data_IF_189355624517
#
_entry.id   IF_189355624517
#
_cell.length_a   1.000
_cell.length_b   1.000
_cell.length_c   1.000
_cell.angle_alpha   90.00
_cell.angle_beta   90.00
_cell.angle_gamma   90.00
#
_symmetry.space_group_name_H-M   'P 1'
#
loop_
_entity.id
_entity.type
_entity.pdbx_description
1 polymer ?
#
# COMPACT_ATOMS: atom_id res chain seq x y z
N UNK A 1 -24.49 4.18 1.35
CA UNK A 1 -23.82 3.00 0.59
C UNK A 1 -22.92 2.78 1.74
N UNK A 2 -22.35 1.27 2.10
CA UNK A 2 -21.62 0.93 3.34
C UNK A 2 -20.17 1.47 3.15
N UNK A 3 -19.52 1.83 4.16
CA UNK A 3 -18.39 3.01 4.76
C UNK A 3 -17.06 1.78 4.67
N UNK A 4 -16.42 1.33 3.75
CA UNK A 4 -15.75 -0.11 3.57
C UNK A 4 -13.65 0.47 2.94
N UNK A 5 -12.99 0.20 4.21
CA UNK A 5 -11.86 0.63 4.41
C UNK A 5 -11.35 -1.25 3.74
N UNK A 6 -9.80 -0.95 2.78
CA UNK A 6 -9.15 -1.66 2.69
C UNK A 6 -8.15 -1.47 2.63
N UNK A 7 -7.38 -2.62 3.98
CA UNK A 7 -5.71 -2.52 3.97
C UNK A 7 -5.22 -3.71 4.09
N UNK A 8 -3.53 -3.38 3.41
CA UNK A 8 -2.74 -4.03 3.43
C UNK A 8 -1.86 -3.94 4.21
N UNK A 9 -1.84 -4.87 4.91
CA UNK A 9 -0.66 -4.99 5.88
C UNK A 9 1.28 -5.59 6.10
N UNK A 10 1.80 -4.62 5.69
CA UNK A 10 3.42 -5.02 5.49
C UNK A 10 3.73 -5.83 7.27
N UNK A 11 5.22 -5.70 7.10
CA UNK A 11 5.80 -6.52 8.09
C UNK A 11 4.98 -5.84 9.46
N UNK A 12 5.02 -6.70 10.39
CA UNK A 12 4.70 -6.67 12.01
C UNK A 12 2.86 -6.56 11.70
N UNK A 13 2.23 -5.89 10.93
CA UNK A 13 0.87 -6.22 10.66
C UNK A 13 0.17 -7.34 9.79
N UNK A 14 0.46 -8.37 10.99
CA UNK A 14 -0.23 -9.89 9.79
C UNK A 14 -0.97 -10.29 10.46
N UNK A 15 -1.94 -9.47 11.56
CA UNK A 15 -3.06 -9.89 11.86
C UNK A 15 -4.08 -8.49 13.19
N UNK A 16 -4.88 -8.06 12.32
CA UNK A 16 -6.08 -7.40 12.96
C UNK A 16 -6.87 -7.61 14.31
N UNK A 17 -5.77 -8.33 14.95
CA UNK A 17 -6.17 -8.66 16.66
C UNK A 17 -6.60 -7.26 17.00
N UNK A 18 -7.91 -7.46 17.42
CA UNK A 18 -8.32 -6.32 18.20
C UNK A 18 -9.94 -5.75 17.60
N UNK A 19 -10.04 -5.83 16.10
CA UNK A 19 -10.76 -5.65 15.01
C UNK A 19 -11.85 -6.62 15.06
N UNK A 20 -13.27 -6.67 16.15
CA UNK A 20 -13.93 -7.66 16.16
C UNK A 20 -13.69 -9.22 15.28
N UNK A 21 -15.19 -9.42 15.42
CA UNK A 21 -15.40 -10.71 14.95
C UNK A 21 -14.50 -10.94 13.13
N UNK A 22 -13.62 -11.23 12.72
CA UNK A 22 -12.90 -11.75 11.58
C UNK A 22 -13.42 -13.02 10.81
N UNK A 23 -13.87 -12.72 9.46
CA UNK A 23 -14.11 -13.60 8.63
C UNK A 23 -13.19 -13.87 7.65
N UNK A 24 -12.73 -15.20 7.34
CA UNK A 24 -11.98 -15.41 6.10
C UNK A 24 -12.44 -15.89 4.89
N UNK A 25 -11.95 -14.80 4.02
CA UNK A 25 -12.58 -15.23 2.40
C UNK A 25 -11.49 -15.15 1.31
N UNK A 26 -11.29 -16.47 0.49
CA UNK A 26 -10.33 -16.65 -0.48
C UNK A 26 -10.97 -16.45 -1.27
N UNK A 27 -10.06 -15.52 -2.07
CA UNK A 27 -10.59 -14.68 -3.86
C UNK A 27 -9.54 -15.23 -4.25
N UNK A 28 -10.09 -16.10 -5.54
CA UNK A 28 -9.34 -16.20 -7.21
C UNK A 28 -9.82 -15.20 -7.97
N UNK A 29 -8.60 -14.75 -8.43
CA UNK A 29 -8.23 -13.70 -9.25
C UNK A 29 -8.11 -14.39 -10.74
N UNK A 30 -7.91 -13.54 -12.19
CA UNK A 30 -7.66 -14.17 -13.47
C UNK A 30 -5.57 -14.01 -12.97
N UNK A 31 -5.12 -13.42 -11.92
CA UNK A 31 -3.90 -12.86 -12.30
C UNK A 31 -3.26 -14.39 -11.15
N UNK A 32 -4.10 -15.27 -10.56
CA UNK A 32 -3.38 -16.08 -9.95
C UNK A 32 -3.91 -15.92 -8.45
N UNK A 33 -3.77 -16.50 -7.16
CA UNK A 33 -3.47 -16.56 -5.89
C UNK A 33 -3.16 -14.92 -5.03
N UNK A 34 -3.84 -14.08 -4.59
CA UNK A 34 -3.44 -13.20 -3.66
C UNK A 34 -2.48 -14.24 -2.75
N UNK A 35 -1.64 -13.26 -1.59
CA UNK A 35 -0.82 -13.64 -0.46
C UNK A 35 -1.51 -14.48 0.21
N UNK A 36 -2.79 -14.18 0.55
CA UNK A 36 -3.67 -14.95 1.35
C UNK A 36 -5.00 -14.91 1.10
N UNK A 37 -5.57 -15.56 2.71
CA UNK A 37 -6.95 -15.04 2.67
C UNK A 37 -7.37 -13.45 3.09
N UNK A 38 -8.25 -12.97 2.51
CA UNK A 38 -8.70 -11.74 2.90
C UNK A 38 -9.50 -11.64 4.24
N UNK A 39 -9.17 -11.14 5.36
CA UNK A 39 -10.28 -10.89 6.81
C UNK A 39 -11.28 -10.07 6.40
N UNK A 40 -12.26 -9.99 6.82
CA UNK A 40 -13.24 -8.76 6.88
C UNK A 40 -14.21 -8.66 8.54
N UNK A 41 -14.41 -7.48 8.51
CA UNK A 41 -14.68 -7.50 9.99
C UNK A 41 -15.28 -5.76 9.98
N UNK A 42 -16.33 -5.81 10.99
CA UNK A 42 -16.97 -4.33 11.28
C UNK A 42 -16.80 -4.10 12.58
N UNK A 43 -16.01 -2.34 12.06
CA UNK A 43 -15.68 -1.79 13.72
C UNK A 43 -17.10 -1.04 14.01
N UNK A 44 -17.14 -1.00 15.15
CA UNK A 44 -17.79 -0.79 15.97
C UNK A 44 -18.74 1.00 15.49
N UNK A 45 -17.93 1.44 14.94
CA UNK A 45 -18.73 2.67 13.41
C UNK A 45 -19.54 2.11 12.94
N UNK A 46 -19.76 1.02 12.16
CA UNK A 46 -20.09 0.67 11.05
C UNK A 46 -19.53 0.30 10.05
N UNK A 47 -18.60 1.02 10.32
CA UNK A 47 -17.32 0.68 8.89
C UNK A 47 -17.08 -0.63 8.79
N UNK A 48 -17.19 -1.24 7.46
CA UNK A 48 -16.13 -2.79 7.23
C UNK A 48 -14.81 -2.47 6.49
N UNK A 49 -14.47 -3.30 6.99
CA UNK A 49 -12.93 -3.46 6.66
C UNK A 49 -12.69 -4.74 6.44
N UNK A 50 -11.75 -4.68 4.81
CA UNK A 50 -11.11 -5.71 4.32
C UNK A 50 -9.40 -5.75 4.77
N UNK A 51 -9.02 -6.84 4.76
CA UNK A 51 -7.55 -6.85 5.14
C UNK A 51 -7.01 -7.87 4.67
N UNK A 52 -5.50 -7.84 4.19
CA UNK A 52 -4.94 -8.74 3.49
C UNK A 52 -3.39 -8.51 3.77
N UNK A 53 -2.51 -9.68 4.78
CA UNK A 53 -0.96 -9.52 5.11
C UNK A 53 -0.69 -9.46 3.47
N UNK A 54 -0.21 -8.76 3.22
CA UNK A 54 0.90 -8.59 1.82
C UNK A 54 2.01 -9.39 1.40
N UNK A 55 2.39 -10.16 2.88
CA UNK A 55 3.56 -10.86 2.60
C UNK A 55 3.09 -12.37 3.03
N UNK A 56 1.84 -12.70 2.77
CA UNK A 56 1.06 -14.16 3.54
C UNK A 56 1.34 -13.83 4.95
N UNK A 57 0.46 -15.09 5.77
CA UNK A 57 0.67 -15.62 7.32
C UNK A 57 1.98 -16.18 7.42
N UNK A 58 2.88 -15.82 8.72
CA UNK A 58 4.24 -15.76 8.48
C UNK A 58 5.18 -15.07 7.92
N UNK A 59 4.33 -14.27 7.01
CA UNK A 59 5.51 -13.63 5.76
C UNK A 59 6.51 -14.42 5.42
N UNK A 60 5.65 -15.39 4.77
CA UNK A 60 6.56 -16.06 4.02
C UNK A 60 7.09 -15.48 2.00
N UNK A 61 6.08 -14.63 2.36
CA UNK A 61 6.75 -14.06 0.51
C UNK A 61 7.43 -12.92 0.57
N UNK A 62 8.71 -12.59 -0.12
CA UNK A 62 9.43 -11.71 -0.17
C UNK A 62 8.99 -10.76 -0.97
N UNK A 63 8.87 -9.29 -1.03
CA UNK A 63 8.64 -8.17 -1.39
C UNK A 63 8.65 -8.36 -3.25
N UNK A 64 9.08 -9.35 -3.69
CA UNK A 64 9.42 -9.80 -5.41
C UNK A 64 8.67 -10.76 -5.72
N UNK A 65 8.35 -11.67 -4.49
CA UNK A 65 7.05 -12.88 -5.26
C UNK A 65 6.15 -12.80 -4.81
N UNK A 66 5.19 -11.16 -3.84
CA UNK A 66 4.24 -10.56 -3.63
C UNK A 66 3.43 -10.47 -5.10
N UNK A 67 2.53 -11.47 -5.22
CA UNK A 67 1.40 -11.05 -6.35
C UNK A 67 0.35 -10.10 -5.73
N UNK A 68 1.11 -8.72 -6.52
CA UNK A 68 0.45 -7.59 -6.54
C UNK A 68 -0.79 -7.22 -6.89
N UNK A 69 -1.34 -7.91 -8.40
CA UNK A 69 -2.03 -7.97 -9.29
C UNK A 69 -3.23 -8.63 -8.70
N UNK A 70 -2.98 -9.99 -7.83
CA UNK A 70 -3.66 -10.70 -7.39
C UNK A 70 -4.39 -10.00 -6.07
N UNK A 71 -3.71 -9.65 -5.49
CA UNK A 71 -4.36 -8.40 -4.29
C UNK A 71 -4.76 -7.31 -4.79
N UNK A 72 -4.56 -6.42 -5.23
CA UNK A 72 -5.09 -5.30 -5.63
C UNK A 72 -6.29 -5.98 -6.43
N UNK A 73 -6.79 -6.56 -7.53
CA UNK A 73 -7.80 -7.29 -8.02
C UNK A 73 -8.61 -8.14 -6.88
N UNK A 74 -8.71 -8.35 -5.95
CA UNK A 74 -9.11 -9.11 -4.90
C UNK A 74 -10.08 -8.04 -4.31
N UNK A 75 -9.32 -7.23 -3.83
CA UNK A 75 -9.50 -6.14 -2.89
C UNK A 75 -10.91 -5.51 -4.22
N UNK A 76 -10.34 -5.26 -5.53
CA UNK A 76 -11.67 -4.50 -6.30
C UNK A 76 -13.14 -5.58 -6.38
N UNK A 77 -12.66 -6.63 -6.10
CA UNK A 77 -13.58 -7.84 -6.33
C UNK A 77 -14.48 -7.92 -4.82
N UNK A 78 -13.82 -7.64 -4.07
CA UNK A 78 -14.50 -7.42 -2.73
C UNK A 78 -15.31 -5.88 -2.76
N UNK A 79 -15.51 -4.79 -3.81
CA UNK A 79 -15.97 -3.97 -3.82
C UNK A 79 -15.32 -2.41 -2.87
N UNK A 80 -13.70 -2.78 -2.79
CA UNK A 80 -12.89 -1.79 -1.85
C UNK A 80 -12.41 -0.58 -2.71
N UNK A 81 -12.91 0.80 -2.09
CA UNK A 81 -12.96 1.85 -2.87
C UNK A 81 -11.90 2.50 -2.82
N UNK A 82 -11.60 1.95 -0.91
CA UNK A 82 -10.48 2.95 -0.11
C UNK A 82 -9.49 2.21 0.36
N UNK A 83 -7.92 2.02 -0.24
CA UNK A 83 -7.10 1.18 0.09
C UNK A 83 -5.89 1.95 1.20
N UNK A 84 -5.71 1.50 2.30
CA UNK A 84 -4.72 2.24 3.41
C UNK A 84 -3.67 0.91 3.04
N UNK A 85 -2.31 1.45 2.77
CA UNK A 85 -0.87 0.75 2.54
C UNK A 85 -0.53 1.03 3.90
N UNK A 86 0.05 -0.15 4.88
CA UNK A 86 0.93 0.23 5.66
C UNK A 86 2.06 -0.61 5.74
N UNK A 87 3.21 -0.14 5.32
CA UNK A 87 4.60 -0.57 5.04
C UNK A 87 5.64 0.12 6.24
N UNK A 88 6.40 -0.92 6.73
CA UNK A 88 8.01 -0.41 7.27
C UNK A 88 8.60 0.08 6.26
N UNK A 89 9.33 1.12 6.71
CA UNK A 89 10.34 1.62 5.78
C UNK A 89 11.97 2.08 6.56
N UNK A 90 12.68 2.42 5.79
CA UNK A 90 14.19 3.19 6.33
C UNK A 90 13.53 4.71 5.92
N UNK A 91 14.23 5.46 7.11
CA UNK A 91 14.13 7.17 7.03
C UNK A 91 15.32 7.45 5.97
N UNK A 92 15.64 8.18 5.23
CA UNK A 92 16.65 9.07 4.55
C UNK A 92 16.89 10.31 4.75
N UNK A 93 15.81 10.79 5.88
CA UNK A 93 16.12 12.29 6.33
C UNK A 93 16.78 12.17 8.03
N UNK A 94 17.55 13.27 8.14
CA UNK A 94 17.27 13.11 10.01
C UNK A 94 16.09 13.57 10.73
N UNK A 95 15.23 14.23 10.29
CA UNK A 95 13.82 14.58 10.98
C UNK A 95 13.16 13.70 10.93
N UNK A 96 12.95 12.51 10.14
CA UNK A 96 12.02 11.96 9.83
C UNK A 96 12.66 10.53 10.77
N UNK A 97 12.37 10.34 11.87
CA UNK A 97 13.35 9.12 13.27
C UNK A 97 12.59 8.26 13.62
N UNK A 98 13.24 6.93 13.63
CA UNK A 98 12.63 5.67 13.95
C UNK A 98 11.58 5.89 15.25
N UNK A 99 10.32 4.91 14.83
CA UNK A 99 9.68 5.09 15.87
C UNK A 99 8.25 6.34 15.60
N UNK A 100 8.21 7.17 14.23
CA UNK A 100 7.37 7.91 13.91
C UNK A 100 6.99 7.83 12.37
N UNK A 101 5.71 7.95 12.38
CA UNK A 101 5.04 7.77 10.69
C UNK A 101 5.46 8.70 10.18
N UNK A 102 5.69 8.57 8.66
CA UNK A 102 5.55 9.23 7.41
C UNK A 102 3.99 8.38 6.51
N UNK A 103 3.47 9.99 6.09
CA UNK A 103 2.84 10.12 4.87
C UNK A 103 3.16 10.08 3.65
N UNK A 104 3.81 9.35 2.56
CA UNK A 104 3.99 10.13 1.56
C UNK A 104 2.69 10.75 0.84
N UNK A 105 3.54 11.74 -0.07
CA UNK A 105 2.74 11.95 -1.12
C UNK A 105 2.88 11.63 -3.08
N UNK A 106 4.29 10.98 -2.58
CA UNK A 106 4.75 11.07 -4.21
C UNK A 106 5.75 9.52 -4.01
N UNK A 107 5.86 8.93 -5.09
CA UNK A 107 6.59 7.54 -5.38
C UNK A 107 7.74 7.69 -6.25
N UNK A 108 9.17 6.79 -6.06
CA UNK A 108 9.52 6.57 -7.03
C UNK A 108 9.72 5.40 -7.41
N UNK A 109 9.85 5.02 -8.51
CA UNK A 109 9.99 3.37 -8.80
C UNK A 109 11.59 3.06 -9.23
N UNK A 110 11.94 2.24 -8.21
CA UNK A 110 13.22 1.73 -8.55
C UNK A 110 13.23 0.21 -8.83
N UNK A 111 12.60 -0.13 -8.73
CA UNK A 111 12.12 -1.58 -8.79
C UNK A 111 12.41 -2.32 -10.02
N UNK A 112 13.42 -3.31 -10.36
CA UNK A 112 13.67 -3.91 -11.23
C UNK A 112 13.60 -4.87 -12.02
N UNK A 113 13.25 -6.05 -11.46
CA UNK A 113 12.81 -7.63 -11.37
C UNK A 113 11.79 -7.84 -12.57
N UNK A 114 11.10 -6.93 -13.01
CA UNK A 114 10.16 -7.17 -13.97
C UNK A 114 8.69 -7.19 -13.01
N UNK A 115 8.60 -7.11 -12.22
CA UNK A 115 7.76 -7.28 -11.07
C UNK A 115 6.06 -6.79 -12.33
N UNK A 116 5.10 -7.86 -12.47
CA UNK A 116 4.10 -7.24 -13.34
C UNK A 116 3.30 -5.58 -12.98
N UNK A 117 3.64 -4.26 -13.35
CA UNK A 117 2.84 -3.58 -12.56
C UNK A 117 1.70 -3.30 -13.33
N UNK A 118 1.12 -3.32 -13.96
CA UNK A 118 -0.22 -3.18 -14.99
C UNK A 118 -1.16 -4.47 -15.02
N UNK A 119 -2.69 -4.16 -14.92
CA UNK A 119 -3.56 -5.09 -15.47
C UNK A 119 -3.76 -5.31 -17.12
N UNK A 120 -3.41 -4.13 -17.73
CA UNK A 120 -3.64 -3.57 -19.10
C UNK A 120 -2.43 -4.37 -19.96
N UNK A 121 -2.34 -5.78 -20.14
CA UNK A 121 -1.35 -6.27 -20.87
C UNK A 121 -2.27 -7.13 -21.82
N UNK A 122 -1.43 -7.78 -22.72
CA UNK A 122 -1.53 -8.66 -24.13
C UNK A 122 -2.98 -8.37 -24.50
N UNK A 123 -3.02 -7.45 -25.80
CA UNK A 123 -4.85 -7.44 -26.37
C UNK A 123 -5.52 -6.47 -25.46
N UNK A 124 -4.67 -5.50 -24.87
CA UNK A 124 -5.12 -3.54 -24.12
C UNK A 124 -4.42 -3.47 -23.83
N UNK A 125 -4.19 -1.90 -23.80
CA UNK A 125 -3.02 -0.71 -23.53
C UNK A 125 -4.27 0.23 -23.06
N UNK A 126 -4.18 0.46 -21.78
CA UNK A 126 -4.40 1.89 -20.46
C UNK A 126 -2.97 2.83 -20.33
N UNK A 127 -3.29 3.56 -20.26
CA UNK A 127 -2.82 4.87 -19.90
C UNK A 127 -2.81 5.59 -18.45
N UNK A 128 -3.08 5.41 -17.34
CA UNK A 128 -3.60 6.16 -16.10
C UNK A 128 -2.83 6.82 -15.45
N UNK A 129 -3.27 8.12 -15.83
CA UNK A 129 -2.19 9.35 -14.35
C UNK A 129 -1.83 8.79 -13.24
N UNK A 130 -0.56 8.61 -13.41
CA UNK A 130 -0.15 8.81 -11.90
C UNK A 130 0.71 10.34 -11.72
N UNK A 131 0.62 11.10 -12.06
CA UNK A 131 1.53 12.54 -11.57
C UNK A 131 1.50 12.67 -10.35
N UNK A 132 0.19 12.18 -9.66
CA UNK A 132 0.05 12.54 -8.11
C UNK A 132 -0.42 10.90 -7.80
N UNK A 133 0.65 9.99 -7.23
CA UNK A 133 0.34 8.75 -7.39
C UNK A 133 -0.91 8.04 -6.12
N UNK A 134 -0.86 9.07 -4.78
CA UNK A 134 -1.94 9.04 -4.04
C UNK A 134 -3.24 9.68 -4.02
N UNK A 135 -3.99 9.14 -3.25
CA UNK A 135 -5.06 9.97 -3.40
C UNK A 135 -5.33 10.99 -2.04
N UNK A 136 -5.09 11.99 -2.60
CA UNK A 136 -5.19 13.34 -1.60
C UNK A 136 -6.19 13.42 -0.47
N UNK A 137 -7.61 13.25 -1.34
CA UNK A 137 -8.89 12.56 -0.36
C UNK A 137 -8.28 12.16 0.86
N UNK A 138 -7.54 10.43 0.55
CA UNK A 138 -7.46 9.52 1.78
C UNK A 138 -6.18 9.81 2.67
N UNK A 139 -5.19 10.71 2.06
CA UNK A 139 -3.88 10.81 2.35
C UNK A 139 -4.36 12.51 3.79
N UNK A 140 -5.01 13.29 3.25
CA UNK A 140 -5.53 14.43 3.93
C UNK A 140 -6.09 13.69 5.75
N UNK A 141 -7.33 12.78 5.25
CA UNK A 141 -7.83 12.04 6.67
C UNK A 141 -7.05 10.92 7.34
N UNK A 142 -6.08 10.43 6.33
CA UNK A 142 -4.75 9.95 7.21
C UNK A 142 -4.27 10.85 8.26
N UNK A 143 -3.79 11.99 7.46
CA UNK A 143 -3.37 13.34 8.45
C UNK A 143 -3.98 13.76 9.46
N UNK A 144 -5.62 13.73 9.27
CA UNK A 144 -6.35 14.05 10.26
C UNK A 144 -6.35 12.83 11.45
N UNK A 145 -6.21 11.75 10.80
CA UNK A 145 -6.43 10.56 12.01
C UNK A 145 -4.89 10.53 12.78
N UNK A 146 -4.20 10.78 12.28
CA UNK A 146 -2.72 10.78 12.90
C UNK A 146 -2.62 11.32 13.64
N UNK A 147 -3.07 12.86 13.16
CA UNK A 147 -3.11 14.06 14.21
C UNK A 147 -3.98 13.76 15.54
N UNK A 148 -4.83 13.15 15.40
CA UNK A 148 -6.03 13.02 16.99
C UNK A 148 -5.37 12.03 17.28
N UNK A 149 -4.98 10.70 16.73
CA UNK A 149 -4.17 9.70 17.88
C UNK A 149 -2.70 10.35 18.59
N UNK A 150 -2.21 11.84 18.16
CA UNK A 150 -1.20 12.41 18.75
C UNK A 150 0.19 11.62 18.48
N UNK A 151 0.29 11.17 17.80
CA UNK A 151 1.90 10.25 17.77
C UNK A 151 2.65 11.64 16.64
N UNK A 152 3.80 11.19 16.58
CA UNK A 152 4.38 12.09 15.81
C UNK A 152 4.83 11.75 14.04
N UNK A 153 4.50 12.57 13.52
CA UNK A 153 4.66 12.06 11.91
C UNK A 153 5.17 13.09 11.17
N UNK A 154 5.91 12.56 10.00
CA UNK A 154 5.69 13.74 8.82
C UNK A 154 5.13 13.27 8.18
N UNK A 155 5.03 14.45 7.14
CA UNK A 155 4.28 14.44 5.74
C UNK A 155 4.45 15.08 4.47
N UNK A 156 4.44 14.52 3.32
CA UNK A 156 4.71 15.11 1.86
C UNK A 156 6.39 14.51 2.05
N UNK A 157 6.41 14.72 0.68
CA UNK A 157 7.65 14.06 0.40
C UNK A 157 7.66 12.52 -0.55
N UNK A 158 9.03 12.23 -1.27
CA UNK A 158 8.35 11.03 -1.94
C UNK A 158 8.85 9.61 -1.03
N UNK A 159 8.50 8.36 -1.58
CA UNK A 159 8.56 6.99 -1.00
C UNK A 159 9.59 6.75 -2.32
N UNK A 160 10.75 5.70 -2.32
CA UNK A 160 11.25 5.11 -3.06
C UNK A 160 11.32 3.68 -2.85
N UNK A 161 10.58 2.95 -3.99
CA UNK A 161 10.48 1.41 -3.77
C UNK A 161 11.83 1.19 -4.71
N UNK A 162 12.58 0.17 -3.63
CA UNK A 162 13.72 -0.61 -4.31
C UNK A 162 12.92 -2.20 -4.50
N UNK A 163 14.07 -2.90 -4.73
CA UNK A 163 13.62 -4.46 -5.35
C UNK A 163 13.90 -5.19 -4.00
N UNK A 164 14.63 -4.81 -3.40
CA UNK A 164 15.48 -5.61 -2.14
C UNK A 164 15.86 -7.42 -2.81
N UNK A 165 15.91 -8.32 -1.88
CA UNK A 165 15.50 -8.29 -0.56
C UNK A 165 16.28 -8.14 0.32
N UNK A 166 17.76 -7.89 -0.47
CA UNK A 166 18.76 -6.92 0.41
C UNK A 166 18.80 -5.65 0.82
N UNK A 167 19.03 -4.92 2.30
CA UNK A 167 19.06 -3.68 2.49
C UNK A 167 19.79 -2.78 1.60
N UNK A 168 19.99 -1.99 1.34
CA UNK A 168 20.46 -0.60 0.51
C UNK A 168 22.06 -1.03 0.74
N UNK A 169 23.01 -0.71 0.20
CA UNK A 169 23.97 -0.05 -0.42
C UNK A 169 24.22 1.03 0.94
N UNK A 170 25.30 1.72 1.02
CA UNK A 170 25.13 3.00 1.74
C UNK A 170 25.30 3.98 0.44
N UNK A 171 26.20 3.56 -0.45
CA UNK A 171 26.21 4.36 -2.22
C UNK A 171 24.68 4.31 -2.32
N UNK A 172 23.66 3.63 -2.66
CA UNK A 172 22.57 3.44 -3.22
C UNK A 172 21.62 4.10 -2.01
N UNK A 173 21.44 4.57 -0.81
CA UNK A 173 21.20 5.35 -0.05
C UNK A 173 21.56 6.46 0.16
N UNK A 174 22.73 7.04 0.19
CA UNK A 174 23.38 8.39 -0.19
C UNK A 174 22.92 8.43 -1.35
N UNK A 175 22.46 8.04 -2.31
CA UNK A 175 22.13 8.19 -3.97
C UNK A 175 20.37 8.75 -3.45
N UNK A 176 19.98 8.11 -2.75
CA UNK A 176 18.21 8.24 -2.95
C UNK A 176 18.11 9.82 -1.98
N UNK A 177 19.00 9.85 -1.02
CA UNK A 177 19.20 11.47 -0.10
C UNK A 177 19.43 12.60 -1.57
N UNK A 178 19.76 12.36 -2.24
CA UNK A 178 20.63 12.94 -3.11
C UNK A 178 19.59 13.59 -4.25
N UNK A 179 18.60 12.35 -4.79
CA UNK A 179 17.13 12.72 -5.44
C UNK A 179 16.18 13.44 -4.15
N UNK A 180 16.69 13.69 -2.97
CA UNK A 180 15.37 14.50 -2.05
C UNK A 180 14.21 13.38 -1.52
N UNK A 181 14.66 12.28 -1.79
CA UNK A 181 13.52 10.92 -1.11
C UNK A 181 13.39 10.85 0.06
N UNK A 182 12.49 10.92 0.63
CA UNK A 182 12.18 10.96 2.31
C UNK A 182 12.44 9.38 2.98
N UNK A 183 11.94 8.67 2.36
CA UNK A 183 11.74 7.00 2.78
C UNK A 183 11.75 6.04 1.73
N UNK A 184 12.26 4.93 2.33
CA UNK A 184 12.71 3.60 1.32
C UNK A 184 12.30 2.44 1.85
N UNK A 185 11.49 2.00 0.79
CA UNK A 185 11.26 0.60 1.36
C UNK A 185 10.90 -0.21 -0.22
N UNK A 186 10.35 -1.37 0.18
CA UNK A 186 10.16 -2.35 -0.75
C UNK A 186 8.61 -2.83 -1.36
N UNK A 187 8.01 -2.44 -1.15
CA UNK A 187 6.03 -3.07 -1.42
C UNK A 187 5.30 -1.71 -1.93
N UNK A 188 5.05 -0.26 -1.97
CA UNK A 188 4.45 0.09 -2.15
C UNK A 188 4.42 0.24 -3.99
N UNK A 189 5.21 -0.21 -4.31
CA UNK A 189 5.43 -0.55 -5.80
C UNK A 189 5.48 -1.88 -6.40
N UNK A 190 4.90 -2.47 -7.19
CA UNK A 190 3.48 -2.05 -8.15
C UNK A 190 1.97 -1.21 -7.55
N UNK A 191 2.03 -1.23 -6.45
CA UNK A 191 1.17 -1.83 -5.49
C UNK A 191 -0.06 -0.22 -5.30
N UNK A 192 0.54 0.51 -5.72
CA UNK A 192 0.15 2.19 -5.97
C UNK A 192 -0.45 2.50 -7.38
N UNK A 193 0.30 1.72 -8.23
CA UNK A 193 -0.16 1.83 -9.49
C UNK A 193 -1.22 1.11 -10.08
N UNK A 194 -0.94 -0.57 -9.39
CA UNK A 194 -2.09 -1.45 -9.85
C UNK A 194 -3.77 -0.83 -9.01
N UNK A 195 -3.62 -0.27 -7.57
CA UNK A 195 -4.79 0.65 -7.03
C UNK A 195 -5.76 1.92 -7.90
N UNK A 196 -4.32 2.50 -8.33
CA UNK A 196 -5.03 3.44 -9.33
C UNK A 196 -5.91 2.89 -10.81
N UNK A 197 -5.21 2.00 -11.41
CA UNK A 197 -5.89 1.00 -12.61
C UNK A 197 -6.70 0.31 -12.08
N UNK A 198 -7.23 0.10 -10.89
CA UNK A 198 -8.47 -0.71 -10.15
C UNK A 198 -9.67 0.19 -9.90
N UNK A 199 -9.30 1.69 -10.10
CA UNK A 199 -10.07 2.24 -9.24
C UNK A 199 -9.83 2.81 -8.35
N UNK A 200 -9.24 2.38 -7.40
CA UNK A 200 -9.13 2.50 -5.47
C UNK A 200 -8.15 3.41 -5.07
N UNK A 201 -8.81 4.32 -4.62
CA UNK A 201 -8.19 5.39 -3.56
C UNK A 201 -7.21 4.78 -3.13
N UNK A 202 -5.57 5.30 -2.86
CA UNK A 202 -4.80 4.30 -2.47
C UNK A 202 -3.88 5.51 -1.82
N UNK A 203 -3.70 5.17 -0.28
CA UNK A 203 -2.59 6.13 0.91
C UNK A 203 -2.02 5.03 1.13
N UNK A 204 -0.65 5.61 1.61
CA UNK A 204 0.22 4.90 2.73
C UNK A 204 0.36 5.52 3.59
N UNK A 205 0.51 4.83 4.74
CA UNK A 205 1.25 5.08 6.36
C UNK A 205 2.46 3.78 6.40
N UNK A 206 3.45 5.03 6.30
CA UNK A 206 5.14 4.53 6.61
C UNK A 206 5.37 4.42 7.71
N UNK A 207 6.00 3.27 8.65
CA UNK A 207 6.23 2.96 9.94
C UNK A 207 7.70 2.75 9.69
N UNK A 208 8.44 4.21 10.70
CA UNK A 208 9.83 4.29 10.21
C UNK A 208 10.47 3.46 11.01
N UNK A 209 11.21 2.41 10.67
CA UNK A 209 11.96 1.66 11.92
C UNK A 209 13.55 1.83 11.70
N UNK A 210 14.19 2.38 10.84
CA UNK A 210 15.48 2.97 10.99
C UNK A 210 15.56 3.84 10.52
N UNK A 211 17.06 3.99 9.90
CA UNK A 211 17.74 5.54 9.25
C UNK A 211 18.19 5.00 8.04
N UNK A 212 17.83 3.41 7.64
CA UNK A 212 18.36 2.85 6.10
C UNK A 212 19.87 2.88 6.53
N UNK A 213 21.34 2.30 5.85
CA UNK A 213 21.91 2.49 5.54
C UNK A 213 23.27 3.81 5.67
N UNK A 214 22.46 4.80 5.64
CA UNK A 214 23.01 6.40 5.61
C UNK A 214 23.76 6.61 6.72
N UNK A 215 22.82 6.32 7.64
CA UNK A 215 23.69 7.10 9.17
C UNK A 215 24.11 5.94 9.44
N UNK A 216 25.04 7.05 9.83
CA UNK A 216 26.42 5.74 10.69
C UNK A 216 26.12 6.30 12.54
N UNK A 217 25.25 5.21 13.19
CA UNK A 217 25.36 5.27 14.37
C UNK A 217 26.10 4.45 14.93
N UNK A 218 27.16 5.23 16.46
CA UNK A 218 28.25 4.46 17.00
C UNK A 218 27.26 3.15 18.06
N UNK A 219 26.34 2.75 17.59
CA UNK A 219 25.65 1.73 18.43
C UNK A 219 25.68 0.56 17.27
N UNK A 220 25.36 -0.50 17.38
CA UNK A 220 25.19 -1.28 16.81
C UNK A 220 23.72 -1.75 16.48
N UNK A 221 23.35 -2.60 15.48
CA UNK A 221 22.04 -2.61 15.35
C UNK A 221 21.35 -3.51 15.77
N UNK A 222 21.20 -3.83 17.15
CA UNK A 222 20.52 -4.70 17.85
C UNK A 222 18.72 -5.00 16.99
N UNK A 223 19.03 -6.41 16.71
CA UNK A 223 17.70 -6.78 16.70
C UNK A 223 16.55 -7.20 17.09
N UNK A 224 16.85 -6.57 18.54
CA UNK A 224 15.56 -6.53 19.79
C UNK A 224 15.15 -4.63 19.56
N UNK A 225 15.84 -4.16 19.06
CA UNK A 225 15.53 -2.72 19.12
C UNK A 225 14.59 -2.50 17.78
N UNK A 226 14.49 -3.08 16.69
CA UNK A 226 13.98 -3.36 15.47
C UNK A 226 12.53 -3.86 15.95
N UNK A 227 12.86 -4.42 16.35
CA UNK A 227 11.34 -5.73 16.79
C UNK A 227 10.63 -4.61 17.75
N UNK A 228 10.85 -4.17 18.74
CA UNK A 228 10.43 -2.97 19.12
C UNK A 228 9.82 -1.75 19.03
N UNK A 229 10.76 -0.93 18.07
CA UNK A 229 10.26 -0.17 17.32
C UNK A 229 9.19 -0.60 16.30
N UNK A 230 8.97 -1.96 15.51
CA UNK A 230 7.81 -2.24 14.93
C UNK A 230 6.73 -2.49 15.84
N UNK A 231 6.95 -3.18 16.88
CA UNK A 231 5.64 -3.02 17.89
C UNK A 231 4.97 -2.17 18.18
N UNK A 232 5.71 -0.94 18.35
CA UNK A 232 5.40 0.39 18.91
C UNK A 232 4.71 1.12 17.80
N UNK A 233 5.49 0.86 16.73
CA UNK A 233 4.74 1.51 15.26
C UNK A 233 3.14 0.45 15.18
N UNK A 234 3.15 -0.59 14.54
CA UNK A 234 2.03 -1.51 14.77
C UNK A 234 1.00 -1.29 15.94
N UNK A 235 1.85 -0.95 17.19
CA UNK A 235 0.37 -0.31 17.94
C UNK A 235 -0.22 0.79 17.96
N UNK A 236 0.11 2.25 17.27
CA UNK A 236 -0.09 3.14 16.70
C UNK A 236 -0.52 3.52 15.46
N UNK A 237 -0.42 2.45 14.47
CA UNK A 237 -0.96 1.95 13.07
C UNK A 237 -2.54 1.76 13.61
N UNK A 238 -2.54 0.77 14.40
CA UNK A 238 -3.69 0.31 14.77
C UNK A 238 -4.80 1.27 15.12
N UNK A 239 -4.17 2.07 16.06
CA UNK A 239 -5.16 3.15 16.47
C UNK A 239 -5.51 4.28 15.58
N UNK A 240 -4.54 4.61 15.09
CA UNK A 240 -4.72 5.31 13.14
C UNK A 240 -5.56 5.23 12.58
N UNK A 241 -5.66 3.63 11.88
CA UNK A 241 -6.76 2.53 11.55
C UNK A 241 -8.15 3.19 12.15
N UNK A 242 -8.30 2.94 13.26
CA UNK A 242 -9.48 3.13 14.19
C UNK A 242 -10.09 4.57 13.62
N UNK A 243 -9.27 5.14 14.18
CA UNK A 243 -9.85 7.17 13.99
C UNK A 243 -9.89 7.22 12.57
N UNK A 244 -8.95 6.85 11.53
CA UNK A 244 -9.25 6.99 9.81
C UNK A 244 -10.44 6.57 9.51
N UNK A 245 -11.06 5.30 10.11
CA UNK A 245 -12.14 4.16 10.08
C UNK A 245 -13.64 5.73 10.33
N UNK A 246 -12.98 6.83 11.38
CA UNK A 246 -14.20 7.58 11.68
C UNK A 246 -14.44 8.57 10.42
N UNK A 247 -13.11 9.05 9.99
CA UNK A 247 -13.28 10.45 9.17
C UNK A 247 -12.92 9.87 8.04
N UNK A 248 -12.70 9.02 7.37
CA UNK A 248 -12.76 8.77 5.76
C UNK A 248 -13.87 9.23 5.13
N UNK A 249 -14.15 10.03 3.64
CA UNK A 249 -15.72 10.05 3.44
C UNK A 249 -16.10 8.59 3.24
N UNK A 250 -15.68 7.51 2.83
CA UNK A 250 -16.72 6.34 2.25
C UNK A 250 -16.83 6.48 0.96
N UNK A 251 -17.69 5.98 0.79
CA UNK A 251 -18.86 5.95 -0.54
C UNK A 251 -17.36 5.18 -2.18
N UNK A 252 -17.60 6.01 -2.97
CA UNK A 252 -16.98 5.87 -3.89
C UNK A 252 -15.77 6.24 -4.26
N UNK A 253 -14.88 5.83 -4.95
CA UNK A 253 -13.22 6.64 -5.12
C UNK A 253 -13.25 7.70 -5.99
N UNK A 254 -12.60 8.68 -5.75
CA UNK A 254 -12.36 9.81 -6.37
C UNK A 254 -12.16 9.32 -8.11
N UNK A 255 -11.46 8.42 -8.07
CA UNK A 255 -11.29 8.28 -9.34
C UNK A 255 -11.71 6.92 -10.14
N UNK A 256 -13.41 6.52 -9.87
CA UNK A 256 -14.11 5.42 -10.15
C UNK A 256 -14.26 6.49 -11.85
N UNK A 257 -14.58 5.38 -12.70
CA UNK A 257 -13.90 5.88 -14.22
C UNK A 257 -13.29 6.34 -14.78
N UNK A 258 -12.39 6.80 -14.32
CA UNK A 258 -10.54 7.09 -14.47
C UNK A 258 -10.16 5.93 -15.75
N UNK A 259 -10.60 4.60 -16.21
CA UNK A 259 -9.81 3.82 -16.43
C UNK A 259 -10.58 3.25 -18.16
N UNK A 260 -12.31 4.10 -17.94
CA UNK A 260 -12.58 3.93 -19.12
C UNK A 260 -12.07 5.60 -19.97
N UNK A 261 -11.53 6.24 -19.84
CA UNK A 261 -10.35 7.04 -20.05
C UNK A 261 -8.83 7.12 -20.66
N UNK A 262 -8.99 5.97 -19.76
CA UNK A 262 -7.37 6.10 -20.02
C UNK A 262 -7.09 4.27 -21.06
N UNK A 263 -8.04 3.77 -21.45
CA UNK A 263 -7.93 2.58 -22.18
C UNK A 263 -7.65 3.15 -23.72
N UNK A 264 -6.68 3.07 -24.42
CA UNK A 264 -6.16 3.44 -26.08
C UNK A 264 -6.84 2.44 -27.30
N UNK A 265 -6.63 1.33 -26.78
CA UNK A 265 -7.39 -0.03 -27.73
C UNK A 265 -8.67 0.13 -28.02
N UNK A 266 -8.75 0.33 -29.23
CA UNK A 266 -10.25 0.41 -30.41
C UNK A 266 -11.08 -0.51 -29.43
N UNK A 267 -12.08 -0.45 -29.14
CA UNK A 267 -12.91 -1.64 -28.91
C UNK A 267 -12.84 -3.40 -29.64
N UNK A 268 -12.86 -2.94 -30.49
CA UNK A 268 -13.03 -3.95 -31.34
C UNK A 268 -11.80 -4.77 -31.78
N UNK A 269 -10.86 -4.08 -31.28
CA UNK A 269 -9.20 -4.61 -31.08
C UNK A 269 -9.04 -5.24 -29.78
N UNK A 270 -9.52 -4.72 -28.92
CA UNK A 270 -9.91 -5.90 -27.72
C UNK A 270 -9.77 -7.29 -27.84
N UNK A 271 -8.96 -8.43 -27.43
CA UNK A 271 -9.22 -9.58 -27.68
C UNK A 271 -10.03 -10.10 -26.52
N UNK A 272 -10.60 -11.14 -27.38
CA UNK A 272 -11.51 -11.93 -25.80
C UNK A 272 -11.04 -12.13 -24.63
N UNK A 273 -9.57 -12.79 -24.40
CA UNK A 273 -9.18 -12.99 -23.56
C UNK A 273 -8.83 -11.75 -22.42
N UNK A 274 -8.94 -10.72 -23.06
CA UNK A 274 -8.92 -9.53 -22.55
C UNK A 274 -9.87 -9.12 -21.31
N UNK A 275 -10.80 -8.92 -22.30
CA UNK A 275 -12.27 -8.85 -21.83
C UNK A 275 -12.56 -9.43 -21.19
N UNK A 276 -12.59 -11.14 -21.17
CA UNK A 276 -12.30 -11.53 -19.46
C UNK A 276 -11.75 -11.67 -18.43
N UNK A 277 -10.58 -11.29 -18.67
CA UNK A 277 -9.19 -11.59 -17.50
C UNK A 277 -9.95 -9.77 -16.76
N UNK A 278 -10.08 -9.25 -17.80
CA UNK A 278 -10.10 -7.75 -17.22
C UNK A 278 -11.65 -7.36 -17.20
N UNK A 279 -12.68 -8.02 -17.28
CA UNK A 279 -14.20 -7.74 -16.91
C UNK A 279 -14.73 -6.69 -15.64
N UNK A 280 -13.96 -7.07 -14.55
CA UNK A 280 -14.63 -6.35 -13.31
C UNK A 280 -14.14 -4.99 -13.99
N UNK A 281 -12.88 -4.54 -14.01
CA UNK A 281 -11.82 -3.30 -14.16
C UNK A 281 -12.47 -2.53 -15.39
N UNK A 282 -12.85 -3.14 -16.44
CA UNK A 282 -13.92 -2.77 -17.86
C UNK A 282 -15.03 -2.25 -17.16
N UNK A 283 -15.66 -2.70 -16.10
CA UNK A 283 -16.93 -2.48 -15.96
C UNK A 283 -17.75 -1.72 -14.82
N UNK A 284 -16.72 -0.48 -14.42
CA UNK A 284 -16.87 0.22 -13.31
C UNK A 284 -16.95 1.50 -14.08
#
# INVERSE_FOLDING_TARGET
MTKRLGIIGGSGLSEMEGIGKLESHDIDTPFGKPSGSYMTGTLDNGTELVFLPRHGVGHVLNPSEVNYRANIYGFKKMNVQWLLSVSAVGSLKENIAPKQMFIPDQFFDFTRSGRPNTFFEKGIVAHVSLADPVCETLRKSLIEATTKVGVEFNEGGGYIGMEGPQFSTRAESKFYRLLDMSVVGMTNLPEAKLAREAEISYATLALVTDYDCWYESEDDVDVHMVLETVKHNIHNAKKIIQVLSDVFPGGDSPYKGTVKHAVQTSPDYISAEAKERLALLLSS
#
